data_IF_034916636619
#
_entry.id   IF_034916636619
#
_cell.length_a   1.000
_cell.length_b   1.000
_cell.length_c   1.000
_cell.angle_alpha   90.00
_cell.angle_beta   90.00
_cell.angle_gamma   90.00
#
_symmetry.space_group_name_H-M   'P 1'
#
loop_
_entity.id
_entity.type
_entity.pdbx_description
1 polymer ?
#
# COMPACT_ATOMS: atom_id res chain seq x y z
N UNK A 1 16.49 2.27 -4.87
CA UNK A 1 15.47 1.31 -4.48
C UNK A 1 15.49 0.04 -5.00
N UNK A 2 15.22 -0.71 -4.39
CA UNK A 2 15.17 -2.31 -4.84
C UNK A 2 13.58 -2.75 -4.31
N UNK A 3 13.03 -3.29 -4.89
CA UNK A 3 11.38 -3.67 -4.63
C UNK A 3 11.43 -4.94 -4.96
N UNK A 4 10.66 -6.27 -4.05
CA UNK A 4 10.38 -7.04 -4.50
C UNK A 4 9.18 -7.71 -4.24
N UNK A 5 8.59 -8.34 -5.07
CA UNK A 5 7.42 -8.34 -5.19
C UNK A 5 6.57 -10.28 -4.46
N UNK A 6 5.98 -10.24 -3.75
CA UNK A 6 5.86 -11.62 -3.88
C UNK A 6 4.38 -11.83 -3.07
N UNK A 7 3.90 -13.12 -3.50
CA UNK A 7 2.45 -13.52 -3.58
C UNK A 7 1.34 -12.54 -4.79
N UNK A 8 2.00 -11.67 -5.29
CA UNK A 8 0.87 -11.56 -6.28
C UNK A 8 0.86 -11.80 -7.54
N UNK A 9 -0.22 -11.77 -8.05
CA UNK A 9 -0.79 -12.46 -9.21
C UNK A 9 -0.68 -11.75 -10.83
N UNK A 10 -0.44 -12.53 -11.30
CA UNK A 10 0.42 -11.75 -13.05
C UNK A 10 -0.33 -10.30 -13.26
N UNK A 11 -1.44 -10.42 -12.92
CA UNK A 11 -2.36 -8.97 -13.73
C UNK A 11 -1.78 -7.46 -12.43
N UNK A 12 -1.20 -8.14 -11.29
CA UNK A 12 -0.86 -7.13 -10.48
C UNK A 12 0.45 -6.63 -10.34
N UNK A 13 1.54 -7.84 -11.36
CA UNK A 13 2.80 -7.53 -11.11
C UNK A 13 2.69 -6.28 -12.51
N UNK A 14 2.12 -6.42 -13.53
CA UNK A 14 2.39 -5.88 -14.74
C UNK A 14 2.01 -4.29 -14.06
N UNK A 15 0.80 -4.30 -13.68
CA UNK A 15 0.57 -2.56 -12.80
C UNK A 15 1.71 -1.80 -11.77
N UNK A 16 2.60 -2.78 -11.34
CA UNK A 16 3.77 -2.74 -10.18
C UNK A 16 4.71 -2.68 -10.87
N UNK A 17 4.98 -2.86 -12.40
CA UNK A 17 6.19 -2.81 -13.04
C UNK A 17 5.76 -1.53 -13.93
N UNK A 18 4.54 -1.01 -13.76
CA UNK A 18 4.19 0.24 -14.89
C UNK A 18 4.50 1.65 -13.77
N UNK A 19 3.82 1.33 -13.15
CA UNK A 19 4.44 2.39 -11.68
C UNK A 19 6.14 2.54 -11.42
N UNK A 20 6.84 1.10 -11.85
CA UNK A 20 8.19 1.54 -11.29
C UNK A 20 8.87 2.15 -12.38
N UNK A 21 8.45 1.75 -13.44
CA UNK A 21 8.85 2.44 -15.40
C UNK A 21 8.50 3.55 -15.47
N UNK A 22 7.95 4.54 -14.40
CA UNK A 22 7.69 5.94 -14.34
C UNK A 22 8.62 6.43 -12.78
N UNK A 23 9.22 5.43 -12.44
CA UNK A 23 10.15 6.34 -11.58
C UNK A 23 11.35 5.95 -11.76
N UNK A 24 12.45 6.70 -11.77
CA UNK A 24 13.75 6.60 -13.21
C UNK A 24 14.90 5.86 -11.73
N UNK A 25 14.41 5.30 -10.22
CA UNK A 25 15.55 4.91 -9.55
C UNK A 25 14.96 3.56 -8.36
N UNK A 26 13.57 3.40 -9.07
CA UNK A 26 12.99 2.06 -8.52
C UNK A 26 13.31 0.79 -9.33
N UNK A 27 13.52 -0.14 -8.70
CA UNK A 27 14.13 -1.76 -9.59
C UNK A 27 12.88 -2.56 -9.26
N UNK A 28 12.94 -3.54 -9.57
CA UNK A 28 11.85 -4.81 -8.96
C UNK A 28 13.15 -5.81 -9.18
N UNK A 29 13.36 -6.43 -8.01
CA UNK A 29 13.79 -7.82 -7.94
C UNK A 29 13.54 -9.17 -7.28
N UNK A 30 14.82 -9.41 -7.25
CA UNK A 30 14.20 -10.54 -6.23
C UNK A 30 14.00 -10.33 -5.07
N UNK A 31 12.73 -10.95 -4.02
CA UNK A 31 12.40 -10.72 -2.67
C UNK A 31 13.42 -10.33 -1.73
N UNK A 32 14.61 -12.24 -1.98
CA UNK A 32 15.66 -11.53 -0.69
C UNK A 32 16.81 -10.81 -0.94
N UNK A 33 16.57 -10.02 -1.84
CA UNK A 33 17.88 -8.65 -2.39
C UNK A 33 17.16 -7.37 -2.54
N UNK A 34 16.02 -6.87 -1.96
CA UNK A 34 14.93 -5.71 -1.63
C UNK A 34 15.39 -5.21 -0.59
N UNK A 35 15.14 -3.78 -0.92
CA UNK A 35 15.10 -2.77 0.00
C UNK A 35 13.56 -2.73 0.82
N UNK A 36 12.64 -2.91 0.21
CA UNK A 36 11.56 -3.19 0.49
C UNK A 36 10.67 -4.21 -0.12
N UNK A 37 9.46 -4.87 -0.01
CA UNK A 37 8.80 -5.93 -0.12
C UNK A 37 7.13 -5.27 -0.59
N UNK A 38 6.51 -6.21 -1.61
CA UNK A 38 5.62 -6.16 -1.59
C UNK A 38 4.78 -7.60 -1.37
N UNK A 39 3.60 -7.22 -0.23
CA UNK A 39 3.49 -8.81 0.41
C UNK A 39 1.79 -9.21 0.40
N UNK A 40 1.29 -10.42 0.05
CA UNK A 40 -0.06 -10.95 0.84
C UNK A 40 0.15 -11.35 2.18
N UNK A 41 -0.74 -10.79 3.31
CA UNK A 41 -0.96 -11.22 4.93
C UNK A 41 -0.07 -10.93 5.26
N UNK A 42 -0.61 -11.35 6.69
CA UNK A 42 0.19 -10.84 7.97
C UNK A 42 1.35 -12.08 8.34
N UNK A 43 1.94 -12.91 7.91
CA UNK A 43 2.97 -13.89 7.77
C UNK A 43 3.87 -13.39 7.64
N UNK A 44 3.57 -12.99 5.90
CA UNK A 44 4.77 -13.04 5.33
C UNK A 44 5.24 -11.90 4.99
N UNK A 45 4.20 -10.75 5.64
CA UNK A 45 4.49 -9.18 6.06
C UNK A 45 5.42 -9.19 7.24
N UNK A 46 5.25 -10.21 8.31
CA UNK A 46 5.78 -9.95 9.59
C UNK A 46 7.29 -11.09 9.53
N UNK A 47 7.07 -12.13 8.61
CA UNK A 47 9.36 -12.21 8.11
C UNK A 47 9.82 -11.42 7.65
N UNK A 48 8.84 -10.78 6.96
CA UNK A 48 9.81 -9.40 5.87
C UNK A 48 10.83 -8.76 6.76
N UNK A 49 9.68 -8.22 7.79
CA UNK A 49 9.86 -7.12 8.82
C UNK A 49 10.88 -7.67 9.29
N UNK A 50 10.53 -8.69 10.13
CA UNK A 50 12.07 -9.34 11.00
C UNK A 50 12.96 -9.29 10.34
N UNK A 51 12.84 -9.60 8.75
CA UNK A 51 14.79 -9.70 8.27
C UNK A 51 14.56 -8.04 7.99
N UNK A 52 14.10 -7.07 8.38
CA UNK A 52 14.87 -5.74 8.26
C UNK A 52 14.27 -5.34 6.79
N UNK A 53 13.53 -5.79 5.91
CA UNK A 53 12.54 -5.05 4.99
C UNK A 53 11.58 -4.14 5.07
N UNK A 54 11.68 -3.30 4.11
CA UNK A 54 10.11 -2.42 4.84
C UNK A 54 8.70 -3.24 3.82
N UNK A 55 7.67 -3.35 4.11
CA UNK A 55 6.80 -3.97 4.15
C UNK A 55 5.53 -3.05 3.51
N UNK A 56 4.87 -3.33 2.22
CA UNK A 56 3.64 -2.83 1.77
C UNK A 56 2.93 -4.09 1.59
N UNK A 57 1.78 -4.05 2.31
CA UNK A 57 0.76 -5.36 2.54
C UNK A 57 -0.63 -5.12 1.48
N UNK A 58 -0.50 -5.92 0.60
CA UNK A 58 -1.28 -5.50 -0.78
C UNK A 58 -2.56 -5.62 -0.28
N UNK A 59 -3.89 -4.39 -0.71
CA UNK A 59 -4.82 -4.09 -0.46
C UNK A 59 -6.08 -5.09 -0.83
N UNK A 60 -6.51 -5.64 0.21
CA UNK A 60 -7.46 -6.67 0.15
C UNK A 60 -6.94 -7.92 0.46
N UNK A 61 -5.77 -8.06 0.88
CA UNK A 61 -4.59 -9.02 1.32
C UNK A 61 -5.28 -9.72 2.78
N UNK A 62 -5.91 -9.00 3.63
CA UNK A 62 -5.78 -8.93 4.91
C UNK A 62 -7.77 -9.26 4.97
N UNK A 63 -8.22 -10.04 6.04
CA UNK A 63 -9.25 -10.80 5.91
C UNK A 63 -10.29 -9.50 7.16
N UNK A 64 -9.28 -9.18 7.94
CA UNK A 64 -10.41 -8.38 9.02
C UNK A 64 -9.40 -7.20 9.35
N UNK A 65 -9.77 -6.32 10.62
CA UNK A 65 -9.44 -5.19 11.21
C UNK A 65 -8.33 -5.89 12.13
N UNK A 66 -8.46 -7.31 13.04
CA UNK A 66 -7.97 -7.99 13.74
C UNK A 66 -6.61 -8.44 13.18
N UNK A 67 -6.61 -8.68 11.74
CA UNK A 67 -5.24 -9.43 11.33
C UNK A 67 -4.50 -8.32 11.39
N UNK A 68 -5.40 -7.06 10.95
CA UNK A 68 -4.11 -5.55 10.40
C UNK A 68 -3.40 -5.27 11.80
N UNK A 69 -3.83 -6.04 13.06
CA UNK A 69 -3.51 -5.34 14.19
C UNK A 69 -2.39 -6.52 14.63
N UNK A 70 -2.05 -7.61 13.77
CA UNK A 70 -1.35 -8.52 14.10
C UNK A 70 0.39 -7.88 13.74
N UNK A 71 0.10 -7.06 12.64
CA UNK A 71 1.12 -6.85 11.94
C UNK A 71 2.58 -5.70 13.03
N UNK A 72 3.67 -6.44 12.93
CA UNK A 72 4.63 -5.92 13.72
C UNK A 72 5.38 -4.72 12.60
N UNK A 73 5.68 -3.82 13.24
CA UNK A 73 6.81 -2.67 12.36
C UNK A 73 7.88 -2.90 13.72
N UNK A 74 9.11 -3.82 13.42
CA UNK A 74 10.04 -3.35 14.20
C UNK A 74 11.42 -1.85 13.97
N UNK A 75 12.02 -1.47 14.98
CA UNK A 75 12.48 -0.40 14.55
C UNK A 75 13.45 -0.17 13.48
N UNK A 76 12.99 1.13 12.87
CA UNK A 76 13.59 1.35 11.17
C UNK A 76 13.27 0.69 10.17
N UNK A 77 12.39 -0.42 10.91
CA UNK A 77 10.93 -0.69 9.49
C UNK A 77 10.04 0.02 9.41
N UNK A 78 9.26 -0.09 8.12
CA UNK A 78 8.45 0.62 7.63
C UNK A 78 7.47 -0.36 7.26
N UNK A 79 6.05 -0.49 7.98
CA UNK A 79 5.18 -1.79 7.19
C UNK A 79 4.08 -0.86 7.54
N UNK A 80 3.20 -0.95 5.67
CA UNK A 80 2.29 0.07 5.48
C UNK A 80 1.40 -0.87 4.99
N UNK A 81 -0.23 -0.62 5.11
CA UNK A 81 -0.88 -1.03 3.94
C UNK A 81 -1.26 -0.25 2.83
N UNK A 82 -1.52 -0.91 1.39
CA UNK A 82 -1.38 0.18 0.28
C UNK A 82 -2.97 0.48 -0.33
N UNK A 83 -3.42 1.26 0.88
CA UNK A 83 -4.30 2.12 0.43
C UNK A 83 -4.42 3.16 -0.25
N UNK A 84 -4.45 2.55 -1.78
CA UNK A 84 -4.07 2.83 -2.93
C UNK A 84 -5.59 4.07 -3.54
N UNK A 85 -6.37 3.89 -2.96
CA UNK A 85 -7.72 5.37 -2.80
C UNK A 85 -6.91 6.78 -2.20
N UNK A 86 -6.07 6.82 -1.19
CA UNK A 86 -5.37 7.85 -0.59
C UNK A 86 -4.51 8.36 -1.69
N UNK A 87 -4.06 8.02 -2.26
CA UNK A 87 -3.02 8.57 -3.23
C UNK A 87 -3.77 8.96 -4.87
N UNK A 88 -5.05 8.62 -4.94
CA UNK A 88 -6.07 9.31 -6.47
C UNK A 88 -5.98 10.43 -6.30
N UNK A 89 -5.49 11.10 -7.28
CA UNK A 89 -5.46 12.43 -7.79
C UNK A 89 -6.73 13.37 -7.36
N UNK A 90 -8.20 13.03 -7.79
CA UNK A 90 -9.17 13.49 -7.30
C UNK A 90 -9.65 13.07 -5.77
N UNK A 91 -9.07 12.30 -5.09
CA UNK A 91 -9.23 12.25 -3.60
C UNK A 91 -8.62 12.98 -2.99
N UNK A 92 -7.05 13.07 -2.98
CA UNK A 92 -5.97 14.18 -2.78
C UNK A 92 -6.45 15.66 -2.88
N UNK A 93 -7.38 16.28 -4.04
CA UNK A 93 -7.94 17.69 -4.56
C UNK A 93 -9.03 17.45 -3.21
N UNK A 94 -10.03 16.74 -2.99
CA UNK A 94 -10.47 17.03 -2.40
C UNK A 94 -10.43 17.30 -0.93
N UNK A 95 -9.01 16.34 -0.50
CA UNK A 95 -8.62 16.27 0.63
C UNK A 95 -7.83 17.67 0.87
N UNK A 96 -7.12 18.31 -0.40
CA UNK A 96 -6.59 19.89 -0.15
C UNK A 96 -7.24 20.82 0.31
N UNK A 97 -8.49 20.66 -0.34
CA UNK A 97 -9.53 21.72 -0.49
C UNK A 97 -10.23 21.74 0.57
N UNK A 98 -10.39 20.39 1.65
CA UNK A 98 -10.95 20.38 3.36
C UNK A 98 -9.83 21.09 3.65
N UNK A 99 -8.68 20.70 3.84
CA UNK A 99 -7.88 21.14 4.49
C UNK A 99 -7.26 22.04 4.97
N UNK A 100 -7.64 23.13 3.33
CA UNK A 100 -7.37 24.52 3.73
C UNK A 100 -8.47 25.54 3.73
N UNK A 101 -9.53 24.60 4.21
CA UNK A 101 -10.84 25.27 5.15
C UNK A 101 -11.80 25.49 4.35
N UNK A 102 -11.60 25.16 2.54
CA UNK A 102 -12.54 25.97 1.57
C UNK A 102 -13.99 25.35 1.69
N UNK A 103 -14.28 24.33 1.94
CA UNK A 103 -15.86 23.21 2.36
C UNK A 103 -16.36 24.04 4.09
N UNK A 104 -15.59 25.09 4.64
CA UNK A 104 -16.25 24.97 5.90
C UNK A 104 -15.96 23.76 6.66
N UNK A 105 -16.47 23.67 7.71
CA UNK A 105 -16.92 22.49 8.94
C UNK A 105 -17.85 21.35 8.24
N UNK A 106 -16.60 19.90 8.14
CA UNK A 106 -17.27 18.82 7.78
C UNK A 106 -18.76 18.60 8.25
N UNK A 107 -19.91 18.71 7.56
CA UNK A 107 -21.34 17.90 7.94
C UNK A 107 -21.63 16.84 7.50
N UNK A 108 -21.07 16.34 6.54
CA UNK A 108 -21.57 14.97 5.80
C UNK A 108 -20.31 14.60 4.76
N UNK A 109 -19.58 13.34 4.97
CA UNK A 109 -19.33 12.60 3.94
C UNK A 109 -19.95 11.28 3.25
N UNK A 110 -20.35 11.85 2.20
CA UNK A 110 -21.60 10.59 1.05
C UNK A 110 -20.68 9.94 0.22
N UNK A 111 -20.22 8.42 0.69
CA UNK A 111 -19.67 7.53 -0.64
C UNK A 111 -20.13 6.80 -1.46
N UNK A 112 -20.87 6.78 -2.60
CA UNK A 112 -21.32 5.36 -2.90
C UNK A 112 -20.54 5.05 -3.92
N UNK A 113 -20.71 3.39 -3.41
CA UNK A 113 -19.74 2.57 -4.39
C UNK A 113 -20.32 1.55 -4.65
N UNK A 114 -20.74 1.63 -5.98
CA UNK A 114 -21.36 0.47 -6.84
C UNK A 114 -20.59 -0.71 -6.91
N UNK A 115 -20.74 -1.98 -7.02
CA UNK A 115 -19.99 -3.20 -7.25
C UNK A 115 -20.10 -3.92 -8.43
N UNK A 116 -19.47 -4.32 -9.22
CA UNK A 116 -20.25 -5.41 -10.23
C UNK A 116 -20.22 -6.87 -9.52
N UNK A 117 -21.50 -7.02 -9.63
CA UNK A 117 -21.84 -8.78 -9.04
C UNK A 117 -21.49 -9.80 -10.18
#
# INVERSE_FOLDING_TARGET
>A
MKIGLTGTGSATVDDWRAAVDRLAHVTIVDAGSADAVVVDGVDAANQAAAAGQHVLVHPGSLASPVDAGQLVSPEGVVVMLAATGRFQPSIQEVQAVNANGALGPLGLLRIHRWMPG
#
